data_IF_578451590508
#
_entry.id   IF_578451590508
#
_cell.length_a   1.000
_cell.length_b   1.000
_cell.length_c   1.000
_cell.angle_alpha   90.00
_cell.angle_beta   90.00
_cell.angle_gamma   90.00
#
_symmetry.space_group_name_H-M   'P 1'
#
loop_
_entity.id
_entity.type
_entity.pdbx_description
1 polymer ?
#
# COMPACT_ATOMS: atom_id res chain seq x y z
N UNK A 1 2.63 1.46 44.81
CA UNK A 1 3.93 0.91 44.48
C UNK A 1 3.23 0.29 43.16
N UNK A 2 2.72 -0.96 42.61
CA UNK A 2 2.41 -1.48 41.50
C UNK A 2 1.96 -0.77 40.68
N UNK A 3 1.28 -0.23 40.83
CA UNK A 3 0.65 1.29 39.82
C UNK A 3 1.36 2.14 39.39
N UNK A 4 2.29 2.46 40.35
CA UNK A 4 3.37 3.45 39.55
C UNK A 4 4.62 2.91 38.76
N UNK A 5 4.67 1.27 38.83
CA UNK A 5 5.49 0.80 38.18
C UNK A 5 5.07 0.29 36.93
N UNK A 6 3.69 -0.22 36.97
CA UNK A 6 2.93 -0.46 35.54
C UNK A 6 2.80 1.04 34.73
N UNK A 7 2.46 2.00 35.70
CA UNK A 7 2.51 3.42 34.55
C UNK A 7 3.60 3.92 34.10
N UNK A 8 4.61 3.77 34.91
CA UNK A 8 5.97 3.72 34.50
C UNK A 8 6.71 3.16 33.16
N UNK A 9 6.13 1.63 33.46
CA UNK A 9 6.37 0.97 32.28
C UNK A 9 5.67 1.02 31.67
N UNK A 10 4.54 1.52 31.14
CA UNK A 10 3.35 1.54 30.12
C UNK A 10 4.09 3.16 29.09
N UNK A 11 4.27 4.39 30.02
CA UNK A 11 5.19 5.15 29.61
C UNK A 11 6.46 5.35 28.81
N UNK A 12 6.75 4.04 28.83
CA UNK A 12 8.32 3.91 28.44
C UNK A 12 7.96 3.31 27.11
N UNK A 13 6.89 1.95 27.21
CA UNK A 13 6.67 1.19 25.62
C UNK A 13 5.86 2.64 24.81
N UNK A 14 4.90 3.68 25.63
CA UNK A 14 4.15 4.52 24.88
C UNK A 14 5.54 5.30 23.87
N UNK A 15 6.40 5.73 24.82
CA UNK A 15 7.67 6.79 24.24
C UNK A 15 8.35 5.94 23.50
N UNK A 16 8.82 4.64 23.06
CA UNK A 16 9.48 3.46 22.21
C UNK A 16 8.26 3.36 21.15
N UNK A 17 7.24 3.45 21.20
CA UNK A 17 6.40 3.02 19.62
C UNK A 17 6.68 4.48 19.54
N UNK A 18 6.18 5.40 19.97
CA UNK A 18 5.94 6.85 19.55
C UNK A 18 7.77 7.32 18.33
N UNK A 19 8.77 6.66 19.16
CA UNK A 19 9.91 7.14 18.79
C UNK A 19 10.07 5.73 17.81
N UNK A 20 9.56 5.00 17.62
CA UNK A 20 9.58 4.08 16.61
C UNK A 20 8.56 4.45 15.35
N UNK A 21 7.45 4.98 15.71
CA UNK A 21 6.57 5.61 14.38
C UNK A 21 7.36 6.58 13.76
N UNK A 22 8.04 7.59 14.85
CA UNK A 22 8.48 8.84 14.33
C UNK A 22 9.49 8.25 13.10
N UNK A 23 10.48 7.15 13.62
CA UNK A 23 12.03 6.69 13.32
C UNK A 23 11.76 6.05 11.84
N UNK A 24 10.44 5.60 11.33
CA UNK A 24 9.80 5.04 10.63
C UNK A 24 9.05 5.54 9.83
N UNK A 25 8.78 6.93 10.12
CA UNK A 25 8.57 8.11 9.26
C UNK A 25 9.78 8.46 8.22
N UNK A 26 10.77 8.76 9.13
CA UNK A 26 11.90 9.41 8.68
C UNK A 26 12.72 8.19 7.96
N UNK A 27 12.44 6.76 8.03
CA UNK A 27 12.71 5.59 7.25
C UNK A 27 11.78 5.36 6.15
N UNK A 28 10.83 5.62 6.43
CA UNK A 28 9.72 5.69 5.10
C UNK A 28 9.76 6.22 3.99
N UNK A 29 10.48 7.29 4.43
CA UNK A 29 10.82 8.46 3.30
C UNK A 29 12.06 8.50 2.52
N UNK A 30 12.54 7.02 2.98
CA UNK A 30 13.96 6.52 2.28
C UNK A 30 13.64 5.18 1.90
N UNK A 31 12.50 4.38 2.46
CA UNK A 31 12.06 2.77 1.68
C UNK A 31 10.56 3.01 1.69
N UNK A 32 10.05 2.52 0.19
CA UNK A 32 8.93 2.46 -0.11
C UNK A 32 8.35 1.33 0.12
N UNK A 33 7.10 2.34 1.36
CA UNK A 33 6.10 1.34 1.68
C UNK A 33 5.69 0.52 0.80
N UNK A 34 5.25 -0.89 0.89
CA UNK A 34 4.66 -1.40 -0.14
C UNK A 34 2.87 -1.14 0.56
N UNK A 35 2.34 0.10 -0.26
CA UNK A 35 0.91 0.15 -0.17
C UNK A 35 -0.09 -0.38 -0.17
N UNK A 36 -0.80 -1.54 0.71
CA UNK A 36 -1.50 -2.56 1.01
C UNK A 36 -2.83 -1.39 0.26
N UNK A 37 -3.47 -1.71 -0.89
CA UNK A 37 -3.84 -0.81 -1.89
C UNK A 37 -5.86 -1.11 -0.71
N UNK A 38 -6.51 -0.90 0.42
CA UNK A 38 -7.35 -1.23 0.62
C UNK A 38 -7.78 0.02 1.75
N UNK A 39 -6.84 0.82 2.17
CA UNK A 39 -7.02 2.12 3.22
C UNK A 39 -7.72 2.83 1.73
N UNK A 40 -8.52 3.27 1.67
CA UNK A 40 -9.05 4.17 0.45
C UNK A 40 -8.47 6.18 0.90
N UNK A 41 -8.39 6.90 0.63
CA UNK A 41 -7.89 8.03 0.63
C UNK A 41 -7.09 8.62 1.68
N UNK A 42 -6.02 9.09 0.34
CA UNK A 42 -5.42 10.16 0.43
C UNK A 42 -4.17 10.07 -1.42
N UNK A 43 -4.63 11.47 -1.98
CA UNK A 43 -3.83 11.51 -3.19
C UNK A 43 -2.46 11.67 -2.69
N UNK A 44 -1.43 11.25 -3.57
CA UNK A 44 -0.26 11.93 -3.87
C UNK A 44 0.22 11.17 -4.89
N UNK A 45 0.52 12.10 -6.04
CA UNK A 45 0.78 11.73 -7.41
C UNK A 45 2.36 11.23 -7.40
N UNK A 46 3.07 10.09 -7.14
CA UNK A 46 4.66 9.64 -7.30
C UNK A 46 4.35 9.02 -9.23
N UNK A 47 5.10 9.65 -9.54
CA UNK A 47 5.49 8.64 -10.94
C UNK A 47 5.24 7.31 -10.55
N UNK A 48 4.25 6.60 -10.61
CA UNK A 48 3.91 4.88 -10.16
C UNK A 48 5.66 4.63 -11.48
N UNK A 49 6.27 3.85 -10.85
CA UNK A 49 7.31 2.78 -11.86
C UNK A 49 5.65 2.12 -12.25
N UNK A 50 5.49 1.93 -12.68
CA UNK A 50 4.66 1.22 -14.04
C UNK A 50 5.54 -0.07 -14.02
N UNK A 51 5.51 -1.18 -13.51
CA UNK A 51 6.34 -2.33 -14.39
C UNK A 51 5.08 -2.42 -15.80
N UNK A 52 5.96 -3.38 -16.98
CA UNK A 52 5.84 -3.50 -18.22
C UNK A 52 4.00 -3.60 -18.02
N UNK A 53 3.61 -4.65 -16.80
CA UNK A 53 2.23 -5.44 -17.07
C UNK A 53 1.08 -4.38 -16.67
N UNK A 54 1.80 -3.70 -15.69
CA UNK A 54 0.85 -2.30 -14.89
C UNK A 54 0.72 -1.09 -16.20
N UNK A 55 1.26 -1.25 -17.21
CA UNK A 55 0.76 -0.13 -18.56
C UNK A 55 -0.80 -0.62 -18.91
N UNK A 56 -1.00 0.69 -18.55
CA UNK A 56 -2.48 1.14 -19.32
C UNK A 56 -2.90 0.51 -20.42
N UNK A 57 -2.05 0.66 -21.43
CA UNK A 57 -2.42 -0.21 -22.88
C UNK A 57 -2.21 -1.68 -22.78
N UNK A 58 -1.42 -2.00 -21.72
CA UNK A 58 -1.22 -3.65 -20.96
C UNK A 58 -2.74 -4.42 -20.74
N UNK A 59 -3.07 -3.72 -19.91
CA UNK A 59 -4.44 -3.77 -19.42
C UNK A 59 -5.52 -3.67 -20.31
N UNK A 60 -5.47 -2.66 -21.31
CA UNK A 60 -6.28 -2.72 -22.28
C UNK A 60 -6.28 -3.91 -23.43
N UNK A 61 -5.18 -3.98 -23.69
CA UNK A 61 -5.12 -5.43 -24.35
C UNK A 61 -6.05 -6.21 -23.86
N UNK A 62 -5.68 -7.00 -22.64
CA UNK A 62 -5.92 -7.92 -21.81
C UNK A 62 -7.39 -8.30 -22.26
N UNK A 63 -7.85 -7.09 -21.29
CA UNK A 63 -9.62 -6.49 -21.67
C UNK A 63 -10.38 -7.32 -22.46
N UNK A 64 -9.51 -6.34 -23.90
CA UNK A 64 -10.38 -6.57 -25.19
C UNK A 64 -10.21 -7.78 -25.57
N UNK A 65 -8.84 -8.82 -25.66
CA UNK A 65 -8.46 -10.09 -25.28
C UNK A 65 -9.77 -11.03 -24.99
N UNK A 66 -9.75 -10.70 -23.55
CA UNK A 66 -10.71 -11.70 -22.70
C UNK A 66 -12.45 -11.43 -23.53
N UNK A 67 -12.67 -10.30 -23.61
CA UNK A 67 -13.99 -10.06 -24.16
C UNK A 67 -14.26 -10.96 -25.48
N UNK A 68 -13.33 -10.37 -26.14
CA UNK A 68 -13.10 -11.33 -27.60
C UNK A 68 -12.84 -12.59 -27.48
N UNK A 69 -12.94 -13.46 -26.56
CA UNK A 69 -12.58 -14.99 -26.16
C UNK A 69 -13.80 -15.16 -25.29
N UNK A 70 -14.88 -14.17 -24.66
CA UNK A 70 -16.08 -14.55 -23.69
C UNK A 70 -16.78 -14.50 -24.66
N UNK A 71 -17.12 -13.39 -25.99
CA UNK A 71 -17.87 -13.09 -26.87
C UNK A 71 -17.62 -14.31 -28.39
N UNK A 72 -17.93 -15.43 -28.41
CA UNK A 72 -17.58 -16.31 -29.30
C UNK A 72 -18.34 -15.32 -30.97
N UNK A 73 -17.48 -15.18 -31.63
CA UNK A 73 -18.20 -14.42 -32.68
C UNK A 73 -19.39 -15.75 -33.29
N UNK A 74 -21.06 -14.93 -33.23
CA UNK A 74 -21.67 -15.70 -33.40
C UNK A 74 -21.49 -15.80 -34.78
N UNK A 75 -21.40 -17.19 -34.97
CA UNK A 75 -21.39 -17.97 -36.65
C UNK A 75 -22.60 -17.89 -37.03
N UNK A 76 -22.99 -17.18 -37.70
CA UNK A 76 -24.42 -17.29 -38.89
C UNK A 76 -25.06 -19.01 -38.96
#
# INVERSE_FOLDING_TARGET
MLFLILLLGAAVVAVLLVRTLRSEQVVSDRLPRPDFPWSAGQKSERPRTTGPDDDPDFLRQLDEKVRNEEDPPDRA
#
